data_IF_488815505518
#
_entry.id   IF_488815505518
#
_cell.length_a   1.000
_cell.length_b   1.000
_cell.length_c   1.000
_cell.angle_alpha   90.00
_cell.angle_beta   90.00
_cell.angle_gamma   90.00
#
_symmetry.space_group_name_H-M   'P 1'
#
loop_
_entity.id
_entity.type
_entity.pdbx_description
1 polymer ?
#
# COMPACT_ATOMS: atom_id res chain seq x y z
N UNK A 1 22.14 -2.16 -9.23
CA UNK A 1 21.45 -0.72 -8.84
C UNK A 1 21.09 -1.71 -7.61
N UNK A 2 21.33 -1.14 -6.15
CA UNK A 2 19.95 -1.73 -5.16
C UNK A 2 18.88 -1.59 -4.93
N UNK A 3 18.13 -2.33 -4.63
CA UNK A 3 16.65 -1.98 -4.87
C UNK A 3 15.83 -0.60 -3.83
N UNK A 4 14.92 -0.23 -4.49
CA UNK A 4 14.08 0.27 -3.87
C UNK A 4 12.92 0.10 -3.33
N UNK A 5 12.91 -1.02 -4.05
CA UNK A 5 11.10 -1.40 -4.42
C UNK A 5 11.11 -3.13 -4.15
N UNK A 6 10.52 -3.74 -3.50
CA UNK A 6 10.08 -5.25 -3.97
C UNK A 6 8.74 -5.66 -4.49
N UNK A 7 7.83 -5.02 -4.87
CA UNK A 7 6.49 -4.88 -5.58
C UNK A 7 6.99 -5.18 -6.57
N UNK A 8 8.05 -4.24 -7.71
CA UNK A 8 8.19 -4.17 -9.11
C UNK A 8 9.19 -5.38 -9.14
N UNK A 9 9.60 -6.06 -8.79
CA UNK A 9 10.15 -7.27 -8.77
C UNK A 9 9.18 -8.77 -8.38
N UNK A 10 8.42 -8.39 -8.12
CA UNK A 10 6.98 -9.82 -8.31
C UNK A 10 6.49 -9.43 -9.13
N UNK A 11 5.86 -7.89 -9.99
CA UNK A 11 5.30 -8.28 -10.71
C UNK A 11 6.18 -8.30 -12.08
N UNK A 12 7.34 -7.83 -12.16
CA UNK A 12 7.84 -8.76 -13.06
C UNK A 12 8.35 -10.38 -13.13
N UNK A 13 8.55 -11.10 -11.78
CA UNK A 13 8.75 -12.08 -12.14
C UNK A 13 7.36 -13.01 -12.39
N UNK A 14 6.03 -12.11 -12.16
CA UNK A 14 4.45 -12.78 -12.73
C UNK A 14 4.62 -12.79 -14.26
N UNK A 15 4.58 -11.24 -14.97
CA UNK A 15 5.29 -11.39 -16.26
C UNK A 15 5.64 -12.18 -17.14
N UNK A 16 7.40 -12.11 -16.33
CA UNK A 16 7.54 -13.16 -17.03
C UNK A 16 7.56 -14.85 -17.20
N UNK A 17 6.59 -15.35 -16.32
CA UNK A 17 5.89 -16.81 -16.16
C UNK A 17 4.69 -17.07 -16.69
N UNK A 18 3.82 -15.70 -17.05
CA UNK A 18 2.90 -15.74 -17.92
C UNK A 18 1.78 -16.56 -16.64
N UNK A 19 1.59 -16.13 -15.65
CA UNK A 19 0.57 -16.14 -14.36
C UNK A 19 -0.70 -15.64 -14.85
N UNK A 20 -1.70 -16.32 -15.30
CA UNK A 20 -3.39 -16.00 -15.28
C UNK A 20 -3.82 -16.29 -14.44
N UNK A 21 -4.10 -17.26 -13.56
CA UNK A 21 -4.24 -17.17 -12.37
C UNK A 21 -4.48 -16.38 -11.33
N UNK A 22 -5.20 -16.04 -10.05
CA UNK A 22 -5.39 -15.72 -9.07
C UNK A 22 -4.13 -15.79 -8.13
N UNK A 23 -3.05 -14.85 -7.57
CA UNK A 23 -2.29 -15.04 -6.64
C UNK A 23 -1.86 -14.28 -5.60
N UNK A 24 -1.83 -15.47 -4.61
CA UNK A 24 -1.51 -14.69 -3.05
C UNK A 24 0.14 -14.62 -3.09
N UNK A 25 0.50 -13.73 -2.79
CA UNK A 25 1.96 -13.58 -3.01
C UNK A 25 2.55 -12.93 -1.61
N UNK A 26 3.53 -13.67 -1.12
CA UNK A 26 4.34 -12.75 0.21
C UNK A 26 5.89 -12.95 0.03
N UNK A 27 6.16 -11.70 0.40
CA UNK A 27 8.01 -11.66 0.35
C UNK A 27 8.62 -10.78 1.34
N UNK A 28 9.66 -11.02 1.91
CA UNK A 28 10.42 -10.84 2.68
C UNK A 28 11.79 -9.60 2.31
N UNK A 29 12.40 -8.86 2.30
CA UNK A 29 13.73 -8.61 2.06
C UNK A 29 14.04 -6.90 2.24
N UNK A 30 14.88 -6.51 1.97
CA UNK A 30 15.87 -5.14 2.52
C UNK A 30 15.64 -4.87 0.98
N UNK A 31 15.28 -3.10 1.59
CA UNK A 31 15.14 -1.95 0.37
C UNK A 31 15.86 -0.90 0.81
N UNK A 32 16.62 -0.21 0.04
CA UNK A 32 17.68 0.90 0.31
C UNK A 32 16.49 2.31 -0.37
N UNK A 33 16.82 3.06 0.14
CA UNK A 33 16.27 4.75 0.41
C UNK A 33 16.91 5.56 0.58
N UNK A 34 17.43 6.54 -0.55
CA UNK A 34 17.94 7.67 0.03
C UNK A 34 17.22 8.55 1.11
N UNK A 35 18.10 8.89 1.94
CA UNK A 35 18.00 9.91 2.95
C UNK A 35 17.73 11.34 2.23
N UNK A 36 16.88 12.07 2.09
CA UNK A 36 16.67 13.26 1.95
C UNK A 36 17.69 14.55 2.57
N UNK A 37 17.42 13.85 3.57
CA UNK A 37 18.49 14.92 4.99
C UNK A 37 19.78 15.05 4.74
N UNK A 38 20.31 13.88 5.19
CA UNK A 38 21.43 13.39 5.01
C UNK A 38 22.18 12.79 4.00
N UNK A 39 21.48 13.00 2.31
CA UNK A 39 21.85 12.50 1.46
C UNK A 39 22.84 10.51 1.66
N UNK A 40 22.33 10.30 2.37
CA UNK A 40 23.24 8.80 2.81
C UNK A 40 21.62 7.61 2.07
N UNK A 41 22.51 6.17 2.07
CA UNK A 41 21.48 5.77 1.48
C UNK A 41 21.10 4.63 2.88
N UNK A 42 20.54 4.63 3.24
CA UNK A 42 19.21 3.48 4.74
C UNK A 42 18.89 2.57 3.71
N UNK A 43 19.50 1.27 4.58
CA UNK A 43 18.48 0.12 4.47
C UNK A 43 17.30 0.02 5.32
N UNK A 44 16.10 -0.49 5.12
CA UNK A 44 15.49 -1.30 5.52
C UNK A 44 14.90 -2.39 5.14
N UNK A 45 14.22 -3.11 6.08
CA UNK A 45 13.84 -4.21 5.96
C UNK A 45 12.19 -4.10 6.12
N UNK A 46 11.58 -4.96 4.84
CA UNK A 46 10.71 -4.88 4.44
C UNK A 46 9.85 -6.72 3.99
N UNK A 47 8.67 -6.47 4.58
CA UNK A 47 7.55 -7.58 4.63
C UNK A 47 5.92 -6.86 4.00
N UNK A 48 6.09 -7.99 2.79
CA UNK A 48 4.47 -7.56 2.20
C UNK A 48 4.02 -8.90 1.43
N UNK A 49 3.10 -8.08 0.98
CA UNK A 49 2.13 -9.20 0.62
C UNK A 49 1.28 -8.81 -0.71
N UNK A 50 1.24 -9.26 -1.79
CA UNK A 50 0.11 -9.04 -3.53
C UNK A 50 -0.57 -9.84 -3.69
N UNK A 51 -1.59 -9.43 -3.91
CA UNK A 51 -2.97 -10.15 -4.14
C UNK A 51 -2.88 -9.52 -5.70
N UNK A 52 -2.96 -10.16 -6.60
CA UNK A 52 -2.82 -10.62 -7.82
C UNK A 52 -3.90 -11.31 -8.74
N UNK A 53 -4.56 -10.37 -9.60
CA UNK A 53 -5.11 -11.05 -10.86
C UNK A 53 -6.44 -11.16 -9.72
N UNK A 54 -7.27 -10.84 -9.08
CA UNK A 54 -8.22 -11.37 -8.40
C UNK A 54 -9.24 -9.63 -8.51
N UNK A 55 -10.54 -9.74 -8.03
CA UNK A 55 -11.20 -8.69 -7.99
C UNK A 55 -10.62 -7.84 -7.03
N UNK A 56 -10.95 -6.48 -7.44
CA UNK A 56 -10.34 -5.18 -6.56
C UNK A 56 -11.04 -5.30 -5.51
N UNK A 57 -12.41 -5.25 -5.23
CA UNK A 57 -12.78 -5.43 -3.78
C UNK A 57 -12.33 -6.59 -3.05
N UNK A 58 -12.22 -7.78 -3.34
CA UNK A 58 -11.76 -8.68 -2.43
C UNK A 58 -10.27 -8.96 -2.06
N UNK A 59 -9.68 -8.64 -3.46
CA UNK A 59 -8.32 -8.34 -2.72
C UNK A 59 -8.28 -7.23 -1.99
N UNK A 60 -8.27 -5.85 -1.97
CA UNK A 60 -8.11 -4.96 -1.05
C UNK A 60 -8.74 -5.22 0.47
N UNK A 61 -10.13 -6.42 0.62
CA UNK A 61 -10.69 -6.64 1.49
C UNK A 61 -9.52 -7.78 2.66
N UNK A 62 -9.14 -8.78 1.52
CA UNK A 62 -8.13 -9.39 2.22
C UNK A 62 -6.46 -8.98 2.75
N UNK A 63 -6.84 -7.89 2.03
CA UNK A 63 -5.02 -7.13 1.57
C UNK A 63 -5.14 -6.69 3.60
N UNK A 64 -6.13 -6.27 3.60
CA UNK A 64 -6.46 -5.43 5.00
C UNK A 64 -7.11 -5.89 6.10
N UNK A 65 -7.58 -7.49 6.21
CA UNK A 65 -7.56 -7.99 6.78
C UNK A 65 -6.58 -8.49 6.84
N UNK A 66 -5.66 -9.08 6.69
CA UNK A 66 -4.43 -9.79 6.65
C UNK A 66 -3.35 -8.61 7.46
N UNK A 67 -3.45 -7.15 7.23
CA UNK A 67 -2.50 -6.38 7.83
C UNK A 67 -2.85 -5.88 9.06
N UNK A 68 -4.05 -6.12 9.09
CA UNK A 68 -5.04 -5.50 10.32
C UNK A 68 -4.77 -6.56 11.42
N UNK A 69 -4.79 -8.11 10.80
CA UNK A 69 -4.47 -9.36 12.00
C UNK A 69 -2.82 -9.00 12.51
N UNK A 70 -2.15 -9.02 11.53
CA UNK A 70 -0.58 -8.44 11.92
C UNK A 70 -0.37 -7.49 12.68
N UNK A 71 -1.28 -6.19 13.12
CA UNK A 71 -0.52 -5.14 13.70
C UNK A 71 -1.25 -5.37 14.66
N UNK A 72 -2.42 -5.79 14.75
CA UNK A 72 -3.79 -5.87 16.08
C UNK A 72 -2.97 -6.91 16.76
N UNK A 73 -2.08 -7.94 16.97
CA UNK A 73 -1.48 -8.54 17.62
C UNK A 73 -0.18 -7.96 18.10
N UNK A 74 0.31 -7.26 17.21
CA UNK A 74 1.90 -6.77 17.82
C UNK A 74 1.70 -5.27 18.41
N UNK A 75 0.83 -4.64 18.21
CA UNK A 75 0.68 -3.16 18.89
C UNK A 75 -0.76 -2.51 19.46
N UNK A 76 -1.60 -3.86 19.68
CA UNK A 76 -3.08 -3.72 20.41
C UNK A 76 -3.56 -2.37 20.06
N UNK A 77 -3.84 -2.17 18.70
CA UNK A 77 -4.62 -1.38 17.96
C UNK A 77 -4.29 -0.17 18.24
N UNK A 78 -2.83 0.18 18.51
CA UNK A 78 -2.09 1.54 18.68
C UNK A 78 -1.45 2.28 17.49
N UNK A 79 -2.77 1.90 16.19
CA UNK A 79 -2.15 1.91 15.00
C UNK A 79 -3.67 3.17 14.11
N UNK A 80 -3.08 3.92 13.01
CA UNK A 80 -4.36 4.26 12.34
C UNK A 80 -3.82 3.98 10.76
N UNK A 81 -5.18 3.99 10.20
CA UNK A 81 -5.15 3.83 8.81
C UNK A 81 -5.26 5.18 8.20
N UNK A 82 -4.36 6.03 6.90
CA UNK A 82 -4.50 7.27 6.44
C UNK A 82 -5.06 6.76 5.20
N UNK A 83 -6.18 6.46 4.34
CA UNK A 83 -6.70 6.46 3.24
C UNK A 83 -6.07 7.82 2.28
N UNK A 84 -5.72 7.74 0.93
CA UNK A 84 -5.64 8.61 -0.05
C UNK A 84 -5.92 8.05 -1.12
N UNK A 85 -6.72 9.23 -2.48
CA UNK A 85 -5.80 8.84 -3.64
C UNK A 85 -4.69 8.76 -4.37
N UNK A 86 -3.97 7.94 -4.68
CA UNK A 86 -2.96 7.54 -5.46
C UNK A 86 -3.14 8.91 -6.46
N UNK A 87 -3.84 9.40 -7.36
CA UNK A 87 -3.65 10.13 -8.14
C UNK A 87 -3.84 11.30 -7.88
N UNK A 88 -4.38 11.67 -6.33
CA UNK A 88 -3.79 12.93 -6.27
C UNK A 88 -2.40 13.66 -6.06
N UNK A 89 -1.92 14.61 -7.22
CA UNK A 89 -0.88 15.71 -7.08
C UNK A 89 -0.52 16.53 -6.52
N UNK A 90 -1.57 17.76 -6.59
CA UNK A 90 -2.48 18.36 -5.42
C UNK A 90 -3.64 18.71 -5.57
N UNK A 91 -3.73 19.20 -4.34
CA UNK A 91 -5.59 19.79 -4.01
C UNK A 91 -6.12 20.80 -5.34
N UNK A 92 -5.12 21.24 -6.32
CA UNK A 92 -6.27 22.13 -7.41
C UNK A 92 -6.66 20.87 -8.56
N UNK A 93 -5.85 19.94 -8.54
CA UNK A 93 -6.22 18.41 -9.99
C UNK A 93 -7.15 18.08 -9.21
N UNK A 94 -7.21 17.36 -8.14
CA UNK A 94 -8.46 16.74 -6.93
C UNK A 94 -9.87 17.30 -7.40
N UNK A 95 -10.08 18.95 -7.06
CA UNK A 95 -10.96 19.63 -7.41
C UNK A 95 -11.93 19.31 -8.54
N UNK A 96 -11.28 19.04 -9.83
CA UNK A 96 -11.88 19.10 -11.01
C UNK A 96 -12.55 17.77 -11.36
N UNK A 97 -12.34 17.07 -10.50
CA UNK A 97 -12.58 15.36 -10.46
C UNK A 97 -13.46 14.72 -9.06
N UNK A 98 -13.68 16.04 -8.37
CA UNK A 98 -13.79 15.56 -6.83
C UNK A 98 -14.66 14.56 -6.53
N UNK A 99 -16.04 14.45 -7.08
CA UNK A 99 -17.54 13.47 -7.00
C UNK A 99 -16.87 11.96 -7.18
N UNK A 100 -16.47 11.88 -8.50
CA UNK A 100 -16.10 10.50 -9.31
C UNK A 100 -15.36 9.93 -8.12
N UNK A 101 -13.90 10.62 -7.97
CA UNK A 101 -12.73 10.19 -6.80
C UNK A 101 -13.06 9.79 -5.26
N UNK A 102 -14.01 11.07 -4.71
CA UNK A 102 -14.80 10.61 -3.44
C UNK A 102 -15.78 9.41 -3.84
N UNK A 103 -16.57 9.02 -4.76
CA UNK A 103 -17.31 7.56 -4.44
C UNK A 103 -16.80 7.18 -4.84
N UNK A 104 -15.67 6.70 -5.21
CA UNK A 104 -14.37 5.54 -5.23
C UNK A 104 -13.71 5.11 -4.28
N UNK A 105 -12.87 6.00 -3.56
CA UNK A 105 -12.58 5.92 -2.45
C UNK A 105 -13.51 5.56 -1.41
N UNK A 106 -14.58 6.08 -1.43
CA UNK A 106 -15.83 5.61 -0.46
C UNK A 106 -15.97 4.10 -0.65
N UNK A 107 -15.94 3.44 -1.47
CA UNK A 107 -16.74 2.17 -2.08
C UNK A 107 -15.37 1.54 -1.33
N UNK A 108 -13.89 1.59 -0.52
CA UNK A 108 -13.14 0.80 -0.56
C UNK A 108 -13.25 1.31 1.11
N UNK A 109 -14.00 2.16 2.07
CA UNK A 109 -13.48 2.82 3.13
C UNK A 109 -14.78 2.08 3.75
N UNK A 110 -15.91 2.35 2.91
CA UNK A 110 -16.86 0.95 2.98
C UNK A 110 -16.48 -0.69 3.22
N UNK A 111 -16.01 -0.74 2.53
CA UNK A 111 -15.22 -2.15 2.75
C UNK A 111 -14.70 -2.44 3.97
N UNK A 112 -13.45 -1.63 3.68
CA UNK A 112 -12.32 -1.72 5.62
C UNK A 112 -13.29 -1.75 6.40
N UNK A 113 -14.58 -0.52 6.70
CA UNK A 113 -15.48 -0.39 8.11
C UNK A 113 -16.11 -1.70 8.06
N UNK A 114 -16.66 -2.92 6.96
CA UNK A 114 -17.02 -4.10 7.59
C UNK A 114 -15.78 -4.96 7.93
N UNK A 115 -14.86 -4.97 7.29
CA UNK A 115 -13.62 -5.96 7.40
C UNK A 115 -12.87 -5.40 8.64
N UNK A 116 -12.52 -4.40 9.00
CA UNK A 116 -11.97 -4.33 10.17
C UNK A 116 -12.36 -2.61 10.95
N UNK A 117 -11.77 -3.12 12.09
CA UNK A 117 -12.78 -2.10 13.06
C UNK A 117 -11.43 -1.29 13.64
N UNK A 118 -10.58 -0.44 12.95
CA UNK A 118 -9.03 0.43 13.44
C UNK A 118 -9.23 1.40 13.22
N UNK A 119 -9.03 2.42 13.48
CA UNK A 119 -9.10 4.10 13.32
C UNK A 119 -8.85 4.27 12.02
N UNK A 120 -9.47 5.01 11.15
CA UNK A 120 -9.38 5.34 9.58
C UNK A 120 -9.08 6.58 9.99
N UNK A 121 -8.27 7.80 9.30
CA UNK A 121 -8.90 8.93 8.33
C UNK A 121 -8.43 8.94 6.76
N UNK A 122 -9.48 10.50 6.42
CA UNK A 122 -9.46 10.45 4.95
C UNK A 122 -8.01 11.48 4.45
N UNK A 123 -6.92 11.37 4.08
CA UNK A 123 -6.20 12.59 3.63
C UNK A 123 -6.15 12.70 1.74
N UNK A 124 -6.99 13.66 1.33
CA UNK A 124 -7.33 13.90 0.43
C UNK A 124 -6.42 15.23 -0.36
N UNK A 125 -5.57 15.92 0.39
CA UNK A 125 -4.78 17.64 0.34
C UNK A 125 -3.60 16.92 -0.61
N UNK A 126 -2.72 16.16 -0.56
CA UNK A 126 -1.26 15.56 -1.42
C UNK A 126 -0.96 13.92 -1.02
N UNK A 127 -0.44 13.51 -2.04
CA UNK A 127 0.39 12.01 -1.80
C UNK A 127 1.76 12.48 -2.33
N UNK A 128 2.51 12.29 -1.40
CA UNK A 128 3.94 12.98 -1.99
C UNK A 128 4.77 11.39 -2.18
N UNK A 129 3.94 9.89 -1.77
CA UNK A 129 4.55 8.41 -2.13
C UNK A 129 4.13 8.19 -3.25
N UNK A 130 2.72 7.73 -3.98
CA UNK A 130 2.55 7.32 -4.86
C UNK A 130 3.24 7.23 -5.91
N UNK A 131 3.06 6.09 -6.73
CA UNK A 131 4.01 5.82 -8.28
C UNK A 131 3.23 5.56 -9.46
N UNK A 132 3.48 5.78 -10.39
CA UNK A 132 2.64 5.89 -11.38
C UNK A 132 1.51 4.77 -11.82
N UNK A 133 1.97 3.74 -11.19
CA UNK A 133 1.56 2.16 -11.59
C UNK A 133 0.30 2.38 -10.23
N UNK A 134 0.45 3.11 -8.95
CA UNK A 134 -0.70 3.02 -7.98
C UNK A 134 -2.11 3.13 -8.51
N UNK A 135 -3.14 2.39 -8.14
CA UNK A 135 -4.70 2.81 -8.67
C UNK A 135 -5.59 3.15 -7.67
N UNK A 136 -6.77 2.91 -7.50
CA UNK A 136 -8.33 3.33 -7.23
C UNK A 136 -7.52 3.59 -5.44
N UNK A 137 -7.19 3.22 -4.48
CA UNK A 137 -7.13 3.66 -3.00
C UNK A 137 -5.83 3.06 -2.92
N UNK A 138 -4.88 4.47 -2.11
CA UNK A 138 -3.64 3.62 -0.95
C UNK A 138 -4.06 3.90 0.01
N UNK A 139 -3.07 3.53 0.93
CA UNK A 139 -3.21 3.57 2.21
C UNK A 139 -1.61 3.36 2.99
N UNK A 140 -1.91 4.37 4.47
CA UNK A 140 -0.46 4.11 5.12
C UNK A 140 -1.19 3.92 6.19
N UNK A 141 0.27 3.11 7.21
CA UNK A 141 -0.85 2.89 8.39
C UNK A 141 0.85 3.34 9.77
N UNK A 142 0.08 4.44 10.20
CA UNK A 142 0.90 4.96 11.46
C UNK A 142 1.20 4.31 12.83
N UNK A 143 1.91 4.24 13.80
CA UNK A 143 1.85 4.33 14.93
C UNK A 143 1.20 5.45 15.63
N UNK A 144 -0.22 5.33 16.17
CA UNK A 144 -0.52 6.95 17.19
C UNK A 144 0.33 7.74 18.02
N UNK A 145 0.57 6.82 18.67
CA UNK A 145 1.89 7.50 19.63
C UNK A 145 3.21 7.67 18.77
N UNK A 146 3.70 7.23 18.44
CA UNK A 146 5.56 7.45 17.62
C UNK A 146 5.19 8.33 16.16
N UNK A 147 4.13 8.40 15.53
CA UNK A 147 4.22 8.55 14.18
C UNK A 147 4.48 8.23 13.23
N UNK A 148 5.15 7.06 13.85
CA UNK A 148 5.94 5.98 12.43
C UNK A 148 5.04 5.53 11.47
N UNK A 149 6.08 5.64 10.49
CA UNK A 149 5.30 4.41 9.23
C UNK A 149 5.88 3.09 9.78
N UNK A 150 4.52 2.72 9.76
CA UNK A 150 4.32 0.99 9.89
C UNK A 150 4.45 -0.25 8.51
N UNK A 151 3.30 0.91 8.08
CA UNK A 151 3.22 -0.21 6.72
C UNK A 151 2.54 0.99 5.92
N UNK A 152 2.51 0.22 4.75
CA UNK A 152 1.90 1.25 3.43
C UNK A 152 1.39 0.34 2.20
N UNK A 153 0.50 0.30 1.63
CA UNK A 153 -0.30 -0.46 0.29
C UNK A 153 -1.37 0.24 -0.29
N UNK A 154 -2.04 -0.65 -1.06
CA UNK A 154 -3.46 0.12 -2.02
C UNK A 154 -3.41 -0.96 -3.43
N UNK A 155 -3.86 -0.12 -4.25
CA UNK A 155 -3.99 -0.80 -5.51
C UNK A 155 -3.13 -0.31 -6.22
N UNK A 156 -2.93 -1.10 -7.64
CA UNK A 156 -1.71 -0.87 -8.48
C UNK A 156 -2.29 -2.00 -10.29
N UNK A 157 -1.77 -1.05 -11.45
CA UNK A 157 -1.92 -1.48 -12.38
C UNK A 157 -0.58 -1.45 -13.13
N UNK A 158 -0.32 -2.31 -13.53
CA UNK A 158 0.62 -2.13 -14.23
C UNK A 158 0.88 -2.83 -15.78
N UNK A 159 0.97 -2.40 -16.89
CA UNK A 159 0.91 -2.24 -18.00
C UNK A 159 2.25 -2.52 -19.08
N UNK A 160 3.02 -3.82 -19.46
CA UNK A 160 4.20 -4.06 -20.37
C UNK A 160 3.38 -5.35 -20.79
N UNK A 161 4.55 -5.28 -22.35
CA UNK A 161 4.28 -5.97 -23.24
C UNK A 161 2.73 -6.28 -24.16
N UNK A 162 1.96 -5.85 -23.85
CA UNK A 162 0.70 -6.18 -24.14
C UNK A 162 -0.18 -6.95 -22.53
N UNK A 163 0.58 -7.43 -21.85
CA UNK A 163 0.09 -7.80 -20.70
C UNK A 163 -0.42 -6.97 -19.41
N UNK A 164 -1.49 -6.99 -19.29
CA UNK A 164 -2.08 -6.22 -17.68
C UNK A 164 -2.23 -6.68 -16.40
N UNK A 165 -1.37 -6.09 -15.40
CA UNK A 165 -1.19 -7.06 -14.24
C UNK A 165 -2.13 -5.64 -12.92
N UNK A 166 -3.59 -6.28 -12.70
CA UNK A 166 -4.34 -5.58 -11.32
C UNK A 166 -3.63 -6.22 -10.06
N UNK A 167 -3.45 -5.56 -9.45
CA UNK A 167 -3.24 -6.37 -7.81
C UNK A 167 -3.74 -4.99 -6.62
N UNK A 168 -3.62 -5.98 -5.55
CA UNK A 168 -3.35 -5.11 -4.55
C UNK A 168 -2.49 -5.62 -3.56
N UNK A 169 -1.93 -4.81 -2.93
CA UNK A 169 -0.56 -5.05 -1.79
C UNK A 169 -0.50 -4.29 -0.57
N UNK A 170 -0.22 -4.37 0.50
CA UNK A 170 0.85 -4.03 1.04
C UNK A 170 2.92 -4.29 1.57
N UNK A 171 3.45 -3.18 2.22
CA UNK A 171 4.24 -3.48 2.52
C UNK A 171 4.42 -3.07 4.57
N UNK A 172 5.39 -3.61 4.90
CA UNK A 172 5.13 -3.37 6.02
C UNK A 172 7.05 -2.85 6.22
N UNK A 173 7.17 -2.15 7.20
CA UNK A 173 8.58 -1.55 7.83
C UNK A 173 8.84 -2.38 9.01
N UNK A 174 9.60 -3.24 8.68
CA UNK A 174 9.64 -4.23 10.00
C UNK A 174 10.72 -3.51 10.98
N UNK A 175 11.63 -3.07 10.59
CA UNK A 175 12.55 -2.18 11.81
C UNK A 175 11.66 -1.37 12.52
N UNK A 176 10.70 -0.52 11.75
CA UNK A 176 9.92 0.62 12.92
C UNK A 176 8.46 0.03 13.52
N UNK A 177 8.19 -1.27 12.96
CA UNK A 177 7.73 -1.99 14.23
C UNK A 177 8.54 -2.17 15.53
N UNK A 178 9.74 -3.30 14.99
CA UNK A 178 10.27 -3.91 16.10
C UNK A 178 11.00 -2.40 17.14
N UNK A 179 11.12 -0.97 16.72
CA UNK A 179 11.36 -0.50 17.88
C UNK A 179 9.94 0.16 18.60
N UNK A 180 8.85 -0.58 18.38
CA UNK A 180 7.49 -0.50 19.02
C UNK A 180 7.18 -1.36 20.07
N UNK A 181 8.38 -2.87 19.97
CA UNK A 181 8.12 -4.10 20.55
C UNK A 181 9.04 -3.92 21.67
#
# INVERSE_FOLDING_TARGET
SLRSDITGQVINTILTHDYKSPHYLYYMGDIFKKDIVNNQIKQYRQHGVEIINCPKSDSFKEVVKILDNILSKILQKNYIYIFTDPKIKNKKNYLLDEKTNKDKINKFITIFKNTVKSPYELNLEKNFFSKDYHQDVFFYVYSSDSKKLLAQGGGYQYFKNKKNIEGFGFSCNVDNLADLI
#
